data_IF_110350158349
#
_entry.id   IF_110350158349
#
_cell.length_a   1.000
_cell.length_b   1.000
_cell.length_c   1.000
_cell.angle_alpha   90.00
_cell.angle_beta   90.00
_cell.angle_gamma   90.00
#
_symmetry.space_group_name_H-M   'P 1'
#
loop_
_entity.id
_entity.type
_entity.pdbx_description
1 polymer ?
#
# COMPACT_ATOMS: atom_id res chain seq x y z
N UNK A 1 14.37 12.32 -20.61
CA UNK A 1 15.20 12.34 -19.00
C UNK A 1 14.20 11.64 -18.33
N UNK A 2 12.84 11.23 -18.68
CA UNK A 2 12.29 9.96 -17.79
C UNK A 2 12.68 8.21 -18.28
N UNK A 3 13.34 8.75 -19.66
CA UNK A 3 13.52 6.96 -19.69
C UNK A 3 15.17 6.76 -19.45
N UNK A 4 16.54 7.62 -18.98
CA UNK A 4 17.04 7.17 -18.40
C UNK A 4 17.17 6.60 -16.63
N UNK A 5 15.95 7.42 -16.36
CA UNK A 5 15.87 7.81 -14.97
C UNK A 5 14.79 5.88 -14.69
N UNK A 6 13.91 5.42 -15.30
CA UNK A 6 13.38 4.17 -15.92
C UNK A 6 14.19 3.34 -15.73
N UNK A 7 15.48 3.31 -16.32
CA UNK A 7 16.60 2.14 -16.86
C UNK A 7 17.28 1.64 -15.41
N UNK A 8 17.68 2.91 -14.72
CA UNK A 8 18.13 2.68 -12.93
C UNK A 8 17.30 1.85 -12.34
N UNK A 9 16.07 2.24 -12.09
CA UNK A 9 15.15 1.70 -11.68
C UNK A 9 14.84 0.08 -11.80
N UNK A 10 15.03 -0.31 -13.17
CA UNK A 10 14.72 -1.22 -13.01
C UNK A 10 16.24 -2.35 -13.53
N UNK A 11 16.98 -1.96 -13.52
CA UNK A 11 18.47 -2.33 -13.27
C UNK A 11 18.86 -2.68 -12.14
N UNK A 12 18.09 -1.97 -10.90
CA UNK A 12 18.83 -2.47 -9.84
C UNK A 12 17.33 -2.80 -8.49
N UNK A 13 16.54 -3.21 -9.43
CA UNK A 13 15.04 -3.62 -8.93
C UNK A 13 14.34 -2.87 -8.14
N UNK A 14 14.79 -1.60 -7.72
CA UNK A 14 14.05 -0.91 -6.75
C UNK A 14 12.82 0.25 -7.33
N UNK A 15 12.33 -0.38 -7.96
CA UNK A 15 10.79 0.60 -8.26
C UNK A 15 10.18 0.78 -7.57
N UNK A 16 8.66 1.31 -6.99
CA UNK A 16 8.16 2.08 -6.06
C UNK A 16 6.84 0.16 -6.34
N UNK A 17 6.84 -0.22 -7.39
CA UNK A 17 5.92 -1.33 -7.68
C UNK A 17 6.65 -2.41 -6.90
N UNK A 18 8.04 -2.68 -6.16
CA UNK A 18 8.35 -3.42 -5.26
C UNK A 18 7.48 -3.57 -3.63
N UNK A 19 7.18 -2.17 -3.12
CA UNK A 19 6.41 -2.00 -2.00
C UNK A 19 4.90 -2.95 -2.16
N UNK A 20 4.57 -2.56 -3.33
CA UNK A 20 3.00 -3.49 -3.52
C UNK A 20 3.34 -5.30 -3.45
N UNK A 21 4.43 -5.46 -4.65
CA UNK A 21 4.34 -6.80 -4.30
C UNK A 21 4.76 -7.30 -3.07
N UNK A 22 5.30 -6.69 -2.39
CA UNK A 22 5.55 -7.27 -0.72
C UNK A 22 4.25 -7.43 -0.20
N UNK A 23 3.60 -6.47 -0.21
CA UNK A 23 2.30 -6.36 0.68
C UNK A 23 0.62 -7.27 -0.23
N UNK A 24 1.44 -8.19 -1.37
CA UNK A 24 0.86 -8.99 -2.40
C UNK A 24 0.99 -9.98 -1.71
N UNK A 25 2.32 -10.32 -1.81
CA UNK A 25 2.78 -11.70 -1.29
C UNK A 25 1.94 -12.12 0.14
N UNK A 26 2.37 -10.76 0.87
CA UNK A 26 1.56 -10.99 2.42
C UNK A 26 0.18 -11.84 2.02
N UNK A 27 -0.83 -10.81 1.51
CA UNK A 27 -1.44 -10.98 1.65
C UNK A 27 -2.19 -12.30 0.56
N UNK A 28 -1.68 -12.80 0.02
CA UNK A 28 -1.44 -14.00 -0.67
C UNK A 28 -1.28 -15.34 0.11
N UNK A 29 -0.89 -15.20 1.33
CA UNK A 29 -0.41 -16.19 2.47
C UNK A 29 -1.45 -15.84 3.45
N UNK A 30 -1.88 -14.73 3.40
CA UNK A 30 -2.86 -14.82 4.05
C UNK A 30 -4.29 -15.66 3.70
N UNK A 31 -4.60 -15.01 2.63
CA UNK A 31 -5.35 -15.77 1.63
C UNK A 31 -5.56 -17.16 1.67
N UNK A 32 -4.12 -17.61 1.75
CA UNK A 32 -3.53 -19.24 1.66
C UNK A 32 -4.39 -19.68 3.09
N UNK A 33 -4.01 -19.29 4.33
CA UNK A 33 -4.70 -19.45 5.50
C UNK A 33 -6.08 -19.38 6.30
N UNK A 34 -6.54 -18.57 5.03
CA UNK A 34 -7.92 -18.52 5.27
C UNK A 34 -8.45 -17.33 5.96
N UNK A 35 -7.83 -16.26 6.23
CA UNK A 35 -8.02 -14.74 6.63
C UNK A 35 -8.31 -13.65 6.33
N UNK A 36 -7.78 -13.91 5.10
CA UNK A 36 -8.15 -12.84 3.69
C UNK A 36 -9.54 -14.04 2.93
N UNK A 37 -10.01 -12.96 1.98
CA UNK A 37 -11.45 -14.14 1.26
C UNK A 37 -11.06 -13.96 -0.23
N UNK A 38 -11.30 -15.58 -0.44
CA UNK A 38 -10.75 -15.91 -1.88
C UNK A 38 -11.12 -15.04 -3.22
N UNK A 39 -11.99 -14.56 -2.49
CA UNK A 39 -12.61 -13.50 -3.73
C UNK A 39 -12.00 -12.05 -3.96
N UNK A 40 -10.96 -11.76 -2.97
CA UNK A 40 -9.66 -10.42 -2.62
C UNK A 40 -9.21 -10.49 -3.90
N UNK A 41 -8.86 -9.72 -5.09
CA UNK A 41 -6.89 -9.81 -5.74
C UNK A 41 -6.70 -8.85 -4.75
N UNK A 42 -5.19 -9.82 -4.15
CA UNK A 42 -4.24 -9.27 -3.22
C UNK A 42 -3.82 -8.33 -4.17
N UNK A 43 -3.19 -8.39 -5.35
CA UNK A 43 -2.87 -7.42 -5.70
C UNK A 43 -3.18 -5.60 -5.57
N UNK A 44 -4.51 -5.89 -5.99
CA UNK A 44 -5.67 -4.81 -6.07
C UNK A 44 -5.77 -4.17 -4.48
N UNK A 45 -5.95 -5.18 -3.97
CA UNK A 45 -5.37 -4.44 -2.15
C UNK A 45 -4.27 -3.60 -1.52
N UNK A 46 -3.24 -4.51 -2.34
CA UNK A 46 -2.30 -3.62 -2.01
C UNK A 46 -1.99 -2.50 -2.91
N UNK A 47 -2.48 -2.96 -4.16
CA UNK A 47 -2.34 -1.21 -4.68
C UNK A 47 -3.36 -0.03 -4.11
N UNK A 48 -4.45 -0.66 -3.47
CA UNK A 48 -5.68 0.67 -2.95
C UNK A 48 -4.69 0.86 -1.72
N UNK A 49 -4.35 0.19 -1.10
CA UNK A 49 -3.65 0.66 0.63
C UNK A 49 -2.32 1.51 0.65
N UNK A 50 -1.24 1.04 -0.59
CA UNK A 50 0.14 2.12 -0.91
C UNK A 50 -0.30 2.96 -1.57
N UNK A 51 -1.27 3.28 -2.57
CA UNK A 51 -2.00 4.44 -2.68
C UNK A 51 -2.57 5.71 -2.04
N UNK A 52 -3.17 4.72 -1.05
CA UNK A 52 -3.82 6.24 -0.02
C UNK A 52 -2.91 6.26 0.81
N UNK A 53 -1.91 5.73 1.37
CA UNK A 53 -0.91 5.92 2.07
C UNK A 53 -0.22 7.07 1.13
N UNK A 54 0.35 6.93 -0.25
CA UNK A 54 1.35 7.59 -0.59
C UNK A 54 0.41 9.12 -1.08
N UNK A 55 -0.92 9.01 -1.31
CA UNK A 55 -1.63 10.09 -2.10
C UNK A 55 -2.05 11.13 -0.32
N UNK A 56 -2.24 10.58 0.48
CA UNK A 56 -2.20 10.83 1.68
C UNK A 56 -0.98 11.70 2.25
N UNK A 57 0.27 11.30 2.43
CA UNK A 57 1.30 12.29 2.46
C UNK A 57 1.75 12.61 1.73
N UNK A 58 1.32 12.51 0.14
CA UNK A 58 1.67 13.80 -0.79
C UNK A 58 0.76 14.68 -0.76
N UNK A 59 -0.26 15.16 -0.04
CA UNK A 59 -1.05 15.93 -0.38
C UNK A 59 -0.75 16.87 1.32
N UNK A 60 0.00 16.24 2.33
CA UNK A 60 0.78 16.75 3.42
C UNK A 60 1.52 17.41 3.13
N UNK A 61 2.82 17.22 2.30
CA UNK A 61 3.69 17.17 1.70
C UNK A 61 3.77 18.57 1.14
N UNK A 62 2.75 18.08 0.13
CA UNK A 62 2.40 19.21 -0.85
C UNK A 62 1.53 20.69 -0.01
N UNK A 63 0.97 20.75 1.21
CA UNK A 63 0.15 21.86 1.96
C UNK A 63 1.20 22.01 2.73
N UNK A 64 2.28 21.34 3.38
CA UNK A 64 3.10 22.18 4.03
C UNK A 64 3.25 21.68 6.02
N UNK A 65 1.68 20.50 5.73
CA UNK A 65 1.55 20.55 7.31
C UNK A 65 2.25 18.68 7.69
N UNK A 66 3.44 18.70 8.22
CA UNK A 66 3.15 17.60 9.26
C UNK A 66 2.50 17.34 9.47
N UNK A 67 2.89 15.92 9.86
CA UNK A 67 1.93 14.81 11.22
C UNK A 67 2.76 14.67 12.00
N UNK A 68 2.26 14.83 13.03
CA UNK A 68 2.74 13.71 14.55
C UNK A 68 2.72 12.29 14.23
N UNK A 69 3.71 11.78 14.48
CA UNK A 69 3.47 10.30 14.89
C UNK A 69 1.98 9.25 15.02
N UNK A 70 1.77 10.49 15.69
CA UNK A 70 0.54 10.16 16.77
C UNK A 70 -0.90 9.95 15.42
N UNK A 71 -0.92 11.11 14.54
CA UNK A 71 -2.13 11.07 13.41
C UNK A 71 -1.25 10.20 12.56
N UNK A 72 -0.17 10.26 12.33
CA UNK A 72 0.29 9.02 11.02
C UNK A 72 -0.35 8.28 12.01
N UNK A 73 -0.32 7.19 12.54
CA UNK A 73 -1.03 6.05 13.05
C UNK A 73 -2.16 6.06 13.04
N UNK A 74 -3.02 7.32 13.66
CA UNK A 74 -4.02 7.04 13.26
C UNK A 74 -4.73 6.89 11.93
N UNK A 75 -4.26 7.92 10.85
CA UNK A 75 -4.27 7.72 9.58
C UNK A 75 -4.47 6.19 9.18
N UNK A 76 -3.16 5.37 9.32
CA UNK A 76 -2.71 3.89 8.99
C UNK A 76 -4.01 3.06 9.63
N UNK A 77 -4.61 3.31 10.60
CA UNK A 77 -5.43 2.47 10.99
C UNK A 77 -6.70 2.44 10.77
N UNK A 78 -6.68 3.96 10.52
CA UNK A 78 -8.31 4.20 9.95
C UNK A 78 -8.68 3.80 8.16
N UNK A 79 -7.49 3.87 7.63
CA UNK A 79 -7.18 3.17 6.65
C UNK A 79 -7.04 1.35 6.73
N UNK A 80 -6.38 0.53 7.59
CA UNK A 80 -7.07 -0.40 7.50
C UNK A 80 -7.64 -1.07 8.11
N UNK A 81 -8.79 -0.40 8.77
CA UNK A 81 -10.18 -1.22 9.29
C UNK A 81 -11.12 -0.74 8.73
N UNK A 82 -10.90 0.27 7.38
CA UNK A 82 -11.84 -0.01 6.23
C UNK A 82 -11.36 -0.86 5.25
N UNK A 83 -10.34 -1.19 4.97
CA UNK A 83 -10.10 -1.74 3.89
C UNK A 83 -10.28 -3.58 4.90
N UNK A 84 -10.26 -3.78 6.07
CA UNK A 84 -10.36 -5.27 6.46
C UNK A 84 -11.97 -5.25 6.46
N UNK A 85 -13.04 -4.45 6.71
CA UNK A 85 -14.12 -4.53 6.54
C UNK A 85 -14.92 -4.60 5.14
N UNK A 86 -13.67 -5.08 4.19
CA UNK A 86 -13.92 -5.52 2.74
C UNK A 86 -13.74 -6.55 2.26
N UNK A 87 -12.00 -6.86 2.87
CA UNK A 87 -11.70 -7.96 2.31
C UNK A 87 -11.31 -8.86 3.52
N UNK A 88 -11.75 -8.70 4.78
CA UNK A 88 -11.90 -10.03 5.65
C UNK A 88 -13.16 -10.80 5.49
N UNK A 89 -12.81 -12.06 6.10
CA UNK A 89 -13.48 -13.55 6.13
C UNK A 89 -14.39 -13.58 7.37
N UNK A 90 -15.98 -13.53 7.06
CA UNK A 90 -16.68 -13.86 8.61
C UNK A 90 -16.02 -14.92 9.02
#
# INVERSE_FOLDING_TARGET
MLAQHREGFTARNEGPHRANEAVESYLLEEQRIGRVSEFVKPRSAADMLLGSCYQYAFQLNFLGLPLSDEEQNEYVHRVLDTLFAGIGNE
#
